data_IF_095788695879
#
_entry.id   IF_095788695879
#
_cell.length_a   1.000
_cell.length_b   1.000
_cell.length_c   1.000
_cell.angle_alpha   90.00
_cell.angle_beta   90.00
_cell.angle_gamma   90.00
#
_symmetry.space_group_name_H-M   'P 1'
#
loop_
_entity.id
_entity.type
_entity.pdbx_description
1 polymer ?
#
# COMPACT_ATOMS: atom_id res chain seq x y z
N UNK A 1 -11.01 6.78 -16.60
CA UNK A 1 -11.77 6.94 -15.58
C UNK A 1 -10.40 7.81 -14.42
N UNK A 2 -10.37 8.97 -15.13
CA UNK A 2 -9.79 10.19 -13.90
C UNK A 2 -10.40 9.83 -12.66
N UNK A 3 -10.04 8.88 -11.94
CA UNK A 3 -10.83 8.46 -10.24
C UNK A 3 -9.75 9.72 -9.39
N UNK A 4 -10.34 11.05 -8.92
CA UNK A 4 -10.35 11.95 -8.03
C UNK A 4 -10.08 11.05 -6.50
N UNK A 5 -9.90 9.92 -7.07
CA UNK A 5 -9.10 9.17 -5.35
C UNK A 5 -7.77 9.73 -5.02
N UNK A 6 -8.02 9.83 -3.53
CA UNK A 6 -7.31 10.30 -2.36
C UNK A 6 -6.11 8.81 -2.00
N UNK A 7 -4.43 9.24 -2.00
CA UNK A 7 -3.78 8.29 -1.75
C UNK A 7 -4.47 6.76 -0.53
N UNK A 8 -5.55 7.28 0.29
CA UNK A 8 -5.89 6.42 1.25
C UNK A 8 -7.24 5.47 0.38
N UNK A 9 -8.08 6.31 -0.60
CA UNK A 9 -9.20 5.78 -1.03
C UNK A 9 -8.27 4.61 -2.38
N UNK A 10 -7.20 4.84 -2.80
CA UNK A 10 -6.30 4.32 -3.64
C UNK A 10 -5.60 3.10 -2.95
N UNK A 11 -5.61 3.09 -1.57
CA UNK A 11 -5.03 1.93 -0.72
C UNK A 11 -6.27 0.88 -0.32
N UNK A 12 -7.80 1.37 0.13
CA UNK A 12 -8.75 0.94 0.14
C UNK A 12 -9.09 -0.27 -1.03
N UNK A 13 -9.48 0.58 -2.02
CA UNK A 13 -9.68 0.16 -3.76
C UNK A 13 -8.54 -1.20 -3.77
N UNK A 14 -7.15 -1.27 -3.85
CA UNK A 14 -6.23 -2.30 -4.05
C UNK A 14 -7.02 -3.45 -3.10
N UNK A 15 -7.34 -3.53 -1.88
CA UNK A 15 -7.11 -4.36 -1.05
C UNK A 15 -9.02 -4.63 -1.62
N UNK A 16 -9.74 -4.30 -1.89
CA UNK A 16 -10.97 -4.25 -2.30
C UNK A 16 -10.69 -5.36 -3.67
N UNK A 17 -9.98 -4.37 -5.09
CA UNK A 17 -9.43 -5.19 -5.89
C UNK A 17 -8.82 -6.94 -5.71
N UNK A 18 -8.06 -6.80 -5.20
CA UNK A 18 -6.89 -7.99 -4.68
C UNK A 18 -7.81 -8.98 -4.02
N UNK A 19 -9.04 -8.75 -3.32
CA UNK A 19 -10.13 -9.68 -2.63
C UNK A 19 -11.05 -9.95 -3.97
N UNK A 20 -11.16 -9.57 -4.57
CA UNK A 20 -12.30 -9.44 -6.08
C UNK A 20 -11.49 -10.47 -7.06
N UNK A 21 -9.87 -10.86 -6.84
CA UNK A 21 -9.29 -11.57 -7.76
C UNK A 21 -8.68 -10.95 -8.83
N UNK A 22 -8.58 -9.38 -8.99
CA UNK A 22 -8.15 -8.80 -10.33
C UNK A 22 -6.67 -8.94 -10.26
N UNK A 23 -6.53 -8.92 -11.54
CA UNK A 23 -5.09 -9.35 -12.33
C UNK A 23 -4.11 -8.06 -11.80
N UNK A 24 -2.52 -9.02 -11.97
CA UNK A 24 -1.48 -8.64 -11.47
C UNK A 24 -1.65 -6.79 -12.48
N UNK A 25 -2.10 -6.68 -13.31
CA UNK A 25 -1.29 -5.40 -14.11
C UNK A 25 -2.60 -4.50 -13.40
N UNK A 26 -3.69 -4.67 -13.04
CA UNK A 26 -4.91 -3.80 -12.37
C UNK A 26 -4.09 -3.46 -11.12
N UNK A 27 -3.53 -4.12 -10.48
CA UNK A 27 -3.22 -4.19 -9.02
C UNK A 27 -1.97 -2.81 -9.17
N UNK A 28 -1.00 -3.58 -10.23
CA UNK A 28 -0.03 -2.52 -10.75
C UNK A 28 -0.09 -1.31 -10.84
N UNK A 29 -1.34 -0.97 -11.33
CA UNK A 29 -1.69 0.40 -12.46
C UNK A 29 -2.77 1.37 -11.03
N UNK A 30 -3.14 0.49 -9.77
CA UNK A 30 -3.30 1.16 -8.69
C UNK A 30 -2.49 1.75 -7.84
N UNK A 31 -1.36 0.88 -8.02
CA UNK A 31 -0.12 1.02 -6.94
C UNK A 31 0.77 2.36 -7.80
N UNK A 32 0.49 2.29 -8.68
CA UNK A 32 1.32 3.10 -9.56
C UNK A 32 0.17 4.67 -9.67
N UNK A 33 -0.77 4.56 -9.42
CA UNK A 33 -1.67 6.41 -8.87
C UNK A 33 -1.12 6.94 -7.79
N UNK A 34 -1.22 5.60 -6.87
CA UNK A 34 -1.00 6.25 -5.37
C UNK A 34 0.19 6.58 -5.15
N UNK A 35 1.49 6.33 -5.84
CA UNK A 35 2.71 6.30 -5.50
C UNK A 35 2.84 7.85 -6.04
N UNK A 36 2.22 8.21 -7.38
CA UNK A 36 2.11 9.55 -8.11
C UNK A 36 1.67 10.45 -6.83
N UNK A 37 0.38 10.07 -6.46
CA UNK A 37 -0.32 11.00 -5.56
C UNK A 37 0.42 11.44 -4.24
N UNK A 38 1.20 10.47 -3.78
CA UNK A 38 2.41 10.17 -2.37
C UNK A 38 3.54 11.13 -3.07
N UNK A 39 3.61 11.31 -4.14
CA UNK A 39 5.33 11.84 -4.64
C UNK A 39 4.77 13.42 -4.63
N UNK A 40 2.90 13.78 -5.04
CA UNK A 40 2.95 15.09 -4.86
C UNK A 40 2.73 16.02 -3.66
N UNK A 41 2.46 14.77 -2.63
CA UNK A 41 2.41 15.14 -0.90
C UNK A 41 3.74 15.73 -0.16
N UNK A 42 3.50 16.97 0.21
CA UNK A 42 4.61 17.14 1.33
C UNK A 42 5.22 16.15 2.05
N UNK A 43 6.63 16.11 2.68
CA UNK A 43 7.25 15.29 2.86
C UNK A 43 6.96 14.57 4.42
N UNK A 44 6.40 15.00 5.48
CA UNK A 44 5.74 14.53 6.96
C UNK A 44 4.82 13.86 5.99
N UNK A 45 4.07 14.15 5.63
CA UNK A 45 2.67 13.58 5.16
C UNK A 45 3.27 12.31 4.38
N UNK A 46 3.90 12.19 3.44
CA UNK A 46 4.45 11.44 2.59
C UNK A 46 5.10 10.39 3.43
N UNK A 47 5.85 10.28 4.92
CA UNK A 47 6.16 9.85 5.47
C UNK A 47 5.52 8.98 6.09
N UNK A 48 4.28 9.96 6.88
CA UNK A 48 3.23 9.56 7.51
C UNK A 48 2.25 8.27 6.52
N UNK A 49 1.95 8.43 5.63
CA UNK A 49 1.17 7.88 4.28
C UNK A 49 1.63 6.36 3.89
N UNK A 50 3.25 6.82 3.76
CA UNK A 50 4.22 5.40 3.18
C UNK A 50 4.37 4.59 4.37
N UNK A 51 4.31 5.10 5.44
CA UNK A 51 4.50 3.53 6.98
C UNK A 51 3.44 2.90 7.13
N UNK A 52 1.75 3.96 6.83
CA UNK A 52 0.80 3.33 7.50
C UNK A 52 0.45 2.55 6.07
N UNK A 53 0.76 3.08 5.14
CA UNK A 53 0.39 1.94 3.90
C UNK A 53 1.54 0.55 3.53
N UNK A 54 2.77 0.58 4.28
CA UNK A 54 3.40 -0.35 4.63
C UNK A 54 2.76 -1.23 5.70
N UNK A 55 2.63 -0.43 6.34
CA UNK A 55 2.06 -1.28 7.94
C UNK A 55 0.74 -2.29 7.49
N UNK A 56 -0.02 -1.58 6.85
CA UNK A 56 -1.08 -2.39 6.63
C UNK A 56 -1.28 -3.59 5.12
N UNK A 57 0.14 -3.49 4.43
CA UNK A 57 0.70 -4.67 3.68
C UNK A 57 1.01 -5.69 4.41
N UNK A 58 1.85 -5.74 5.21
CA UNK A 58 2.76 -6.46 6.02
C UNK A 58 0.97 -7.13 6.83
N UNK A 59 0.11 -6.58 7.31
CA UNK A 59 -0.95 -7.03 8.06
C UNK A 59 -1.80 -7.70 6.83
N UNK A 60 -2.28 -7.46 5.92
CA UNK A 60 -3.02 -8.04 5.03
C UNK A 60 -2.72 -9.07 4.18
N UNK A 61 -0.99 -8.69 3.60
CA UNK A 61 -0.77 -9.76 2.60
C UNK A 61 0.43 -10.77 2.80
N UNK A 62 1.59 -10.52 4.09
CA UNK A 62 2.41 -11.06 4.38
C UNK A 62 1.68 -12.02 5.52
N UNK A 63 2.29 -13.25 5.14
CA UNK A 63 2.50 -14.67 5.94
C UNK A 63 2.70 -14.33 7.33
N UNK A 64 2.15 -15.27 8.20
CA UNK A 64 3.19 -14.81 9.51
C UNK A 64 4.24 -15.03 9.87
N UNK A 65 5.23 -15.95 9.14
CA UNK A 65 6.43 -16.62 9.14
C UNK A 65 7.13 -15.05 8.06
N UNK A 66 6.58 -14.59 7.06
CA UNK A 66 7.80 -13.20 6.58
C UNK A 66 7.31 -12.15 7.83
N UNK A 67 5.89 -12.15 8.44
CA UNK A 67 5.67 -10.43 9.68
C UNK A 67 6.99 -10.82 10.49
N UNK A 68 6.56 -12.29 10.83
CA UNK A 68 7.85 -12.68 12.19
C UNK A 68 9.44 -12.20 12.19
N UNK A 69 9.94 -12.86 10.34
CA UNK A 69 11.13 -11.83 9.72
C UNK A 69 11.62 -10.61 9.59
N UNK A 70 10.51 -10.12 9.51
CA UNK A 70 9.95 -8.74 9.39
C UNK A 70 10.36 -8.04 10.64
N UNK A 71 10.07 -8.71 12.09
CA UNK A 71 10.21 -8.03 13.20
C UNK A 71 11.65 -8.36 13.85
N UNK A 72 12.13 -9.82 13.48
CA UNK A 72 13.11 -10.16 14.23
C UNK A 72 14.23 -9.36 13.96
N UNK A 73 13.77 -8.32 12.55
CA UNK A 73 15.53 -7.97 11.81
C UNK A 73 15.24 -6.61 12.50
N UNK A 74 14.79 -6.26 13.29
CA UNK A 74 14.28 -4.81 13.56
C UNK A 74 15.40 -4.30 15.67
N UNK A 75 15.49 -5.70 15.64
CA UNK A 75 16.22 -6.26 17.22
C UNK A 75 17.58 -6.33 16.71
N UNK A 76 18.40 -6.15 15.65
CA UNK A 76 19.97 -5.88 15.18
C UNK A 76 20.13 -5.24 15.17
#
# INVERSE_FOLDING_TARGET
>A
MQNNMTVLELDDFYYTRHSNGANLLELRDIRTQQEAKIRELPLEERQRLTKRIRERYIDQMLSSSARSMLQSKKHI
#
